data_IF_842583008802
#
_entry.id   IF_842583008802
#
_cell.length_a   1.000
_cell.length_b   1.000
_cell.length_c   1.000
_cell.angle_alpha   90.00
_cell.angle_beta   90.00
_cell.angle_gamma   90.00
#
_symmetry.space_group_name_H-M   'P 1'
#
loop_
_entity.id
_entity.type
_entity.pdbx_description
1 polymer ?
#
# COMPACT_ATOMS: atom_id res chain seq x y z
N UNK A 1 -0.30 -16.75 5.77
CA UNK A 1 -0.61 -16.07 4.08
C UNK A 1 1.07 -15.28 3.60
N UNK A 2 1.30 -16.12 2.39
CA UNK A 2 2.43 -15.46 1.30
C UNK A 2 2.31 -14.07 0.94
N UNK A 3 1.63 -13.67 0.71
CA UNK A 3 1.16 -12.20 0.02
C UNK A 3 -0.02 -11.67 0.26
N UNK A 4 0.41 -10.14 -0.14
CA UNK A 4 -1.11 -9.56 -0.02
C UNK A 4 -1.05 -8.47 -1.27
N UNK A 5 -2.33 -8.25 -1.72
CA UNK A 5 -2.15 -6.95 -3.27
C UNK A 5 -2.74 -6.28 -2.42
N UNK A 6 -1.98 -4.97 -2.74
CA UNK A 6 -1.93 -3.38 -2.16
C UNK A 6 -2.56 -2.55 -3.71
N UNK A 7 -3.55 -1.90 -3.38
CA UNK A 7 -4.13 -0.92 -4.13
C UNK A 7 -3.41 0.86 -3.78
N UNK A 8 -3.47 1.13 -4.82
CA UNK A 8 -2.51 2.49 -5.08
C UNK A 8 -3.27 3.35 -5.83
N UNK A 9 -3.28 4.41 -5.56
CA UNK A 9 -4.05 5.52 -5.80
C UNK A 9 -2.93 7.19 -6.07
N UNK A 10 -3.17 7.64 -6.81
CA UNK A 10 -2.65 9.10 -7.19
C UNK A 10 -3.00 10.11 -7.24
N UNK A 11 -3.48 10.75 -5.99
CA UNK A 11 -4.18 12.04 -5.25
C UNK A 11 -3.26 13.29 -5.80
N UNK A 12 -3.61 14.12 -5.51
CA UNK A 12 -3.28 15.80 -5.44
C UNK A 12 -3.01 15.68 -4.12
N UNK A 13 -1.87 16.20 -3.13
CA UNK A 13 -1.80 16.42 -1.90
C UNK A 13 -2.51 17.65 -1.56
N UNK A 14 -3.14 17.77 -0.41
CA UNK A 14 -3.98 18.50 0.48
C UNK A 14 -3.25 19.74 0.43
N UNK A 15 -1.93 19.57 1.04
CA UNK A 15 -0.93 20.79 1.03
C UNK A 15 -0.12 21.55 -0.66
N UNK A 16 0.09 21.10 -1.71
CA UNK A 16 0.36 21.12 -2.35
C UNK A 16 -0.49 20.56 -3.89
N UNK A 17 -1.66 21.29 -4.71
CA UNK A 17 -2.12 20.65 -5.28
C UNK A 17 -1.27 20.28 -7.00
N UNK A 18 0.22 20.59 -6.94
CA UNK A 18 0.88 20.21 -7.75
C UNK A 18 2.09 19.15 -7.48
N UNK A 19 1.81 18.23 -6.07
CA UNK A 19 2.42 17.15 -5.76
C UNK A 19 1.43 16.13 -6.00
N UNK A 20 1.86 15.26 -6.95
CA UNK A 20 0.96 13.73 -6.87
C UNK A 20 1.43 12.88 -5.72
N UNK A 21 1.05 12.82 -5.13
CA UNK A 21 0.65 11.73 -3.55
C UNK A 21 0.23 10.49 -3.94
N UNK A 22 1.01 9.13 -3.67
CA UNK A 22 0.66 8.02 -3.88
C UNK A 22 0.07 7.59 -2.75
N UNK A 23 -1.08 7.22 -2.72
CA UNK A 23 -2.16 6.39 -1.44
C UNK A 23 -2.03 4.88 -1.57
N UNK A 24 -2.24 4.08 -0.59
CA UNK A 24 -2.83 3.30 -0.23
C UNK A 24 -3.90 3.07 0.23
N UNK A 25 -5.19 2.50 -0.89
CA UNK A 25 -6.31 2.61 -0.28
C UNK A 25 -7.24 1.57 0.40
N UNK A 26 -6.30 0.32 -0.18
CA UNK A 26 -6.70 -1.44 0.10
C UNK A 26 -5.77 -2.30 0.28
N UNK A 27 -5.88 -3.42 1.68
CA UNK A 27 -5.04 -4.50 1.25
C UNK A 27 -6.27 -5.67 0.94
N UNK A 28 -5.42 -6.34 -0.26
CA UNK A 28 -6.67 -7.55 -0.27
C UNK A 28 -5.43 -9.08 0.40
N UNK A 29 -5.53 -9.60 1.15
CA UNK A 29 -5.40 -11.45 1.40
C UNK A 29 -5.79 -12.40 -0.04
N UNK A 30 -4.50 -12.96 -0.06
CA UNK A 30 -4.82 -14.21 -1.01
C UNK A 30 -5.89 -14.91 -1.10
N UNK A 31 -7.08 -14.93 0.12
CA UNK A 31 -8.38 -15.53 0.15
C UNK A 31 -9.19 -14.59 -0.31
N UNK A 32 -8.78 -13.22 -0.75
CA UNK A 32 -10.08 -12.65 -1.19
C UNK A 32 -10.32 -11.57 -0.23
N UNK A 33 -10.24 -11.52 1.10
CA UNK A 33 -10.83 -10.83 1.88
C UNK A 33 -9.75 -8.95 1.87
N UNK A 34 -11.14 -8.14 1.63
CA UNK A 34 -9.96 -7.02 1.52
C UNK A 34 -10.48 -5.99 2.54
N UNK A 35 -9.32 -5.52 3.28
CA UNK A 35 -8.82 -4.73 4.34
C UNK A 35 -9.10 -2.93 3.60
N UNK A 36 -9.95 -1.93 4.53
CA UNK A 36 -9.77 -0.34 3.77
C UNK A 36 -8.81 0.16 5.06
N UNK A 37 -8.07 0.70 4.56
CA UNK A 37 -7.03 1.59 5.16
C UNK A 37 -7.53 3.07 5.81
N UNK A 38 -7.63 3.08 6.73
CA UNK A 38 -8.33 4.57 7.20
C UNK A 38 -7.36 5.69 6.70
N UNK A 39 -7.91 6.82 6.27
CA UNK A 39 -7.68 8.42 5.72
C UNK A 39 -6.29 8.63 5.99
N UNK A 40 -6.01 8.32 7.65
CA UNK A 40 -4.67 8.99 7.75
C UNK A 40 -3.79 8.00 7.79
N UNK A 41 -3.72 6.86 7.49
CA UNK A 41 -2.84 5.96 7.09
C UNK A 41 -2.65 5.48 5.61
N UNK A 42 -3.26 5.91 4.76
CA UNK A 42 -3.23 5.82 3.44
C UNK A 42 -1.87 6.57 2.91
N UNK A 43 -1.65 7.19 3.11
CA UNK A 43 -0.27 8.12 2.91
C UNK A 43 0.48 7.38 2.36
N UNK A 44 1.56 7.10 1.14
CA UNK A 44 2.93 6.36 1.21
C UNK A 44 3.91 7.05 2.23
N UNK A 45 3.42 8.27 2.30
CA UNK A 45 4.88 8.36 3.86
C UNK A 45 4.72 7.54 4.84
N UNK A 46 3.50 6.74 5.23
CA UNK A 46 3.44 5.47 6.75
C UNK A 46 3.90 4.06 5.66
N UNK A 47 4.10 3.91 4.51
CA UNK A 47 4.00 2.62 4.22
C UNK A 47 5.79 2.37 3.76
N UNK A 48 6.61 2.78 4.98
CA UNK A 48 8.33 2.82 4.52
C UNK A 48 8.98 1.56 3.63
N UNK A 49 7.92 0.29 4.68
CA UNK A 49 8.71 -0.73 3.64
C UNK A 49 8.32 -1.29 2.09
N UNK A 50 6.53 -0.92 2.26
CA UNK A 50 5.97 -0.98 1.02
C UNK A 50 7.05 -0.02 -0.12
N UNK A 51 8.08 1.38 0.28
CA UNK A 51 8.48 1.57 -0.57
C UNK A 51 9.47 0.76 -1.36
N UNK A 52 10.14 0.09 -0.24
CA UNK A 52 11.63 -0.76 -0.92
C UNK A 52 10.80 -2.15 -1.92
N UNK A 53 10.03 -2.20 -1.76
CA UNK A 53 9.08 -3.52 -3.15
C UNK A 53 9.50 -2.91 -4.80
N UNK A 54 9.97 -3.94 -5.10
CA UNK A 54 9.69 -3.80 -6.98
C UNK A 54 8.33 -3.15 -7.30
N UNK A 55 7.39 -3.64 -6.64
CA UNK A 55 5.58 -3.45 -7.39
C UNK A 55 5.74 -1.77 -6.70
N UNK A 56 6.34 -1.14 -5.96
CA UNK A 56 6.38 0.13 -5.70
C UNK A 56 6.96 0.98 -6.88
N UNK A 57 7.96 0.68 -6.94
CA UNK A 57 9.12 1.19 -7.74
C UNK A 57 8.28 1.32 -9.57
N UNK A 58 7.45 0.29 -9.59
CA UNK A 58 7.17 -0.27 -11.21
C UNK A 58 5.63 0.77 -10.87
N UNK A 59 5.47 0.93 -9.97
CA UNK A 59 3.89 1.46 -9.52
C UNK A 59 4.46 3.11 -9.96
N UNK A 60 5.01 3.89 -8.87
CA UNK A 60 5.92 4.83 -9.26
C UNK A 60 6.08 5.84 -10.19
N UNK A 61 6.60 4.61 -10.79
CA UNK A 61 7.00 4.98 -12.78
C UNK A 61 6.05 5.21 -13.34
N UNK A 62 5.22 4.76 -13.53
CA UNK A 62 4.30 3.96 -14.25
C UNK A 62 2.17 5.20 -14.39
N UNK A 63 2.40 4.98 -12.52
CA UNK A 63 1.20 5.45 -12.09
C UNK A 63 0.75 6.99 -12.59
N UNK A 64 -0.21 7.19 -13.06
CA UNK A 64 -1.14 8.26 -13.51
C UNK A 64 -1.93 9.58 -12.52
N UNK A 65 -2.00 10.56 -12.81
CA UNK A 65 -2.40 11.54 -11.77
C UNK A 65 -4.18 10.69 -12.12
N UNK A 66 -5.54 9.80 -10.74
CA UNK A 66 -6.29 9.60 -11.06
C UNK A 66 -6.74 8.04 -11.39
N UNK A 67 -5.09 7.74 -11.21
CA UNK A 67 -5.08 5.99 -12.00
C UNK A 67 -5.13 4.99 -11.12
N UNK A 68 -5.30 3.80 -11.14
CA UNK A 68 -5.62 2.95 -9.94
C UNK A 68 -4.75 1.98 -10.17
N UNK A 69 -3.66 1.60 -9.52
CA UNK A 69 -3.11 0.34 -9.51
C UNK A 69 -2.77 -0.60 -8.80
N UNK A 70 -2.98 -2.09 -9.04
CA UNK A 70 -3.32 -3.33 -7.88
C UNK A 70 -1.98 -4.24 -8.47
N UNK A 71 -1.24 -4.69 -7.02
CA UNK A 71 -0.29 -5.43 -7.31
C UNK A 71 -0.04 -6.47 -6.21
N UNK A 72 0.63 -7.39 -6.16
CA UNK A 72 0.60 -8.61 -4.90
C UNK A 72 2.10 -7.98 -4.62
N UNK A 73 2.54 -8.44 -3.11
CA UNK A 73 3.70 -8.17 -2.84
C UNK A 73 4.15 -9.38 -2.18
N UNK A 74 5.05 -10.01 -2.23
CA UNK A 74 5.63 -11.41 -1.49
C UNK A 74 5.63 -10.78 0.02
N UNK A 75 5.37 -11.65 0.86
CA UNK A 75 5.75 -10.61 2.60
C UNK A 75 7.04 -11.19 2.84
N UNK A 76 7.67 -10.31 2.73
CA UNK A 76 9.23 -10.25 3.92
C UNK A 76 8.84 -10.56 5.33
N UNK A 77 9.33 -10.51 5.89
CA UNK A 77 9.70 -10.68 7.44
C UNK A 77 9.70 -9.53 8.04
N UNK A 78 10.20 -8.44 7.55
CA UNK A 78 9.81 -7.02 7.72
C UNK A 78 8.58 -5.94 7.58
N UNK A 79 7.77 -6.48 5.92
CA UNK A 79 6.49 -6.37 5.46
C UNK A 79 5.64 -7.45 6.73
N UNK A 80 5.92 -8.69 6.73
CA UNK A 80 4.58 -8.97 7.84
C UNK A 80 4.61 -8.29 9.09
N UNK A 81 5.50 -7.83 9.85
CA UNK A 81 5.61 -6.79 10.96
C UNK A 81 4.81 -5.72 11.16
N UNK A 82 4.70 -4.77 9.43
CA UNK A 82 4.06 -3.90 9.39
C UNK A 82 2.58 -4.49 9.18
N UNK A 83 1.81 -5.46 8.12
CA UNK A 83 0.90 -5.69 7.89
C UNK A 83 0.04 -7.07 7.93
N UNK A 84 0.91 -7.61 8.90
CA UNK A 84 0.48 -8.56 9.87
C UNK A 84 0.55 -8.72 11.20
N UNK A 85 -0.59 -9.65 11.93
CA UNK A 85 0.02 -9.96 13.03
C UNK A 85 0.55 -11.00 13.34
N UNK A 86 1.07 -11.77 14.40
CA UNK A 86 1.70 -13.46 14.53
C UNK A 86 0.60 -14.57 14.60
N UNK A 87 -0.67 -13.88 14.63
CA UNK A 87 -1.68 -14.88 14.62
C UNK A 87 -2.34 -14.54 12.87
N UNK A 88 -1.72 -14.14 12.09
CA UNK A 88 -1.73 -13.54 10.63
C UNK A 88 -3.14 -12.84 10.20
N UNK A 89 -4.16 -12.11 11.25
CA UNK A 89 -4.73 -11.19 10.76
C UNK A 89 -4.00 -9.92 10.05
N UNK A 90 -4.60 -9.05 8.82
CA UNK A 90 -4.18 -7.81 8.76
C UNK A 90 -4.08 -6.95 9.97
N UNK A 91 -2.43 -6.33 10.18
CA UNK A 91 -2.93 -4.66 11.30
C UNK A 91 -1.51 -4.48 10.67
N UNK A 92 -2.33 -2.52 10.38
CA UNK A 92 -1.04 -1.91 9.86
C UNK A 92 -0.72 -1.46 11.10
N UNK A 93 0.78 -1.39 11.40
CA UNK A 93 1.41 -0.70 11.95
C UNK A 93 2.14 0.15 11.66
N UNK A 94 1.54 1.79 11.83
CA UNK A 94 2.09 2.88 11.08
C UNK A 94 3.46 3.66 11.66
#
# INVERSE_FOLDING_TARGET
MQRLRFEFVVAASDKDPKSNILYITSITTEEGEKYELSEEYRNIIHHSELKKTDLYNKVKANIKRHDRRIGWVQLTEELKSVYSDEMGNIQFKG
#
